data_IF_205593453070
#
_entry.id   IF_205593453070
#
_cell.length_a   1.000
_cell.length_b   1.000
_cell.length_c   1.000
_cell.angle_alpha   90.00
_cell.angle_beta   90.00
_cell.angle_gamma   90.00
#
_symmetry.space_group_name_H-M   'P 1'
#
loop_
_entity.id
_entity.type
_entity.pdbx_description
1 polymer ?
#
# COMPACT_ATOMS: atom_id res chain seq x y z
N UNK A 1 19.21 -8.86 -7.29
CA UNK A 1 18.04 -8.51 -6.67
C UNK A 1 17.15 -9.59 -7.12
N UNK A 2 17.13 -10.46 -5.53
CA UNK A 2 16.33 -11.46 -6.24
C UNK A 2 14.60 -11.03 -5.77
N UNK A 3 13.89 -11.63 -7.03
CA UNK A 3 12.46 -11.40 -7.01
C UNK A 3 12.22 -12.81 -6.20
N UNK A 4 10.92 -12.57 -5.19
CA UNK A 4 10.72 -14.17 -4.58
C UNK A 4 8.82 -13.74 -5.12
N UNK A 5 8.83 -14.68 -5.90
CA UNK A 5 7.31 -15.07 -6.07
C UNK A 5 6.70 -16.21 -5.52
N UNK A 6 5.51 -16.30 -5.12
CA UNK A 6 5.02 -17.54 -3.90
C UNK A 6 3.41 -17.69 -5.05
N UNK A 7 3.49 -18.93 -4.60
CA UNK A 7 1.63 -19.75 -5.04
C UNK A 7 0.79 -18.62 -4.29
N UNK A 8 -0.56 -18.09 -4.52
CA UNK A 8 -1.45 -17.34 -3.58
C UNK A 8 -1.47 -17.69 -2.46
N UNK A 9 -1.64 -16.38 -1.85
CA UNK A 9 -1.60 -16.88 -0.02
C UNK A 9 -3.03 -16.41 0.47
N UNK A 10 -4.00 -17.23 0.94
CA UNK A 10 -5.09 -17.30 1.47
C UNK A 10 -5.03 -16.24 3.00
N UNK A 11 -3.83 -15.82 3.27
CA UNK A 11 -3.82 -14.49 4.07
C UNK A 11 -3.94 -13.50 3.62
N UNK A 12 -3.35 -12.93 2.37
CA UNK A 12 -2.99 -11.92 1.54
C UNK A 12 -4.99 -10.65 1.95
N UNK A 13 -5.69 -11.70 1.96
CA UNK A 13 -7.27 -11.20 1.93
C UNK A 13 -7.52 -10.51 3.64
N UNK A 14 -6.91 -11.29 4.72
CA UNK A 14 -7.15 -11.35 5.85
C UNK A 14 -6.13 -10.14 6.21
N UNK A 15 -5.18 -9.98 5.76
CA UNK A 15 -4.22 -9.02 5.75
C UNK A 15 -4.67 -7.63 5.81
N UNK A 16 -4.83 -7.56 4.20
CA UNK A 16 -5.82 -6.20 3.37
C UNK A 16 -6.77 -6.06 4.86
N UNK A 17 -7.79 -6.70 5.18
CA UNK A 17 -8.88 -6.62 5.98
C UNK A 17 -7.86 -5.74 7.40
N UNK A 18 -6.81 -6.44 7.49
CA UNK A 18 -6.41 -5.55 8.46
C UNK A 18 -5.71 -4.37 8.26
N UNK A 19 -5.03 -3.93 7.30
CA UNK A 19 -4.61 -2.83 7.09
C UNK A 19 -5.61 -2.03 7.05
N UNK A 20 -6.58 -1.77 6.10
CA UNK A 20 -8.12 -1.40 5.44
C UNK A 20 -8.34 -1.11 6.73
N UNK A 21 -8.60 -1.61 8.29
CA UNK A 21 -9.17 -1.35 9.57
C UNK A 21 -8.57 -0.07 9.88
N UNK A 22 -7.01 -0.32 9.75
CA UNK A 22 -5.99 0.60 10.22
C UNK A 22 -6.12 1.91 9.53
N UNK A 23 -6.02 1.81 7.92
CA UNK A 23 -6.47 3.01 7.38
C UNK A 23 -7.32 4.03 7.25
N UNK A 24 -8.24 3.09 7.84
CA UNK A 24 -10.07 3.71 8.16
C UNK A 24 -9.55 4.35 9.66
N UNK A 25 -9.17 3.84 10.26
CA UNK A 25 -8.59 4.62 11.67
C UNK A 25 -8.72 5.80 11.59
N UNK A 26 -7.06 6.03 10.81
CA UNK A 26 -6.39 6.91 10.75
C UNK A 26 -7.12 8.13 9.71
N UNK A 27 -7.85 7.51 9.05
CA UNK A 27 -8.82 8.72 8.12
C UNK A 27 -10.15 9.08 7.98
N UNK A 28 -10.28 8.19 9.72
CA UNK A 28 -12.33 8.94 10.30
C UNK A 28 -12.88 10.03 10.22
N UNK A 29 -11.64 11.09 10.02
CA UNK A 29 -12.44 12.33 9.79
C UNK A 29 -12.07 13.17 8.86
N UNK A 30 -11.83 12.14 7.54
CA UNK A 30 -11.62 12.40 5.99
C UNK A 30 -12.41 11.76 5.37
N UNK A 31 -13.26 12.16 4.44
CA UNK A 31 -14.43 12.12 3.74
C UNK A 31 -13.64 11.10 2.41
N UNK A 32 -13.32 9.69 2.71
CA UNK A 32 -12.91 9.03 1.47
C UNK A 32 -14.03 8.30 1.06
N UNK A 33 -13.80 8.24 -0.11
CA UNK A 33 -15.01 7.20 -1.22
C UNK A 33 -15.17 5.51 -0.76
N UNK A 34 -13.44 5.07 -0.88
CA UNK A 34 -13.18 3.48 -1.09
C UNK A 34 -11.97 3.01 -0.46
N UNK A 35 -11.78 2.27 0.63
CA UNK A 35 -10.30 1.77 0.46
C UNK A 35 -10.08 0.52 -0.46
N UNK A 36 -9.57 0.44 -1.19
CA UNK A 36 -9.27 -1.45 -2.24
C UNK A 36 -8.39 -1.80 -2.48
N UNK A 37 -8.33 -3.26 -2.38
CA UNK A 37 -7.22 -4.12 -2.85
C UNK A 37 -7.10 -4.45 -3.98
N UNK A 38 -5.81 -3.92 -4.86
CA UNK A 38 -5.29 -3.78 -6.07
C UNK A 38 -4.19 -4.58 -6.28
N UNK A 39 -3.86 -4.84 -7.17
CA UNK A 39 -2.56 -5.79 -7.76
C UNK A 39 -2.61 -7.08 -7.87
N UNK A 40 -1.98 -7.89 -7.87
CA UNK A 40 -1.76 -9.16 -7.83
C UNK A 40 -1.94 -10.03 -7.37
N UNK A 41 -1.98 -9.69 -5.38
CA UNK A 41 -2.56 -10.38 -3.77
C UNK A 41 -4.06 -10.29 -4.16
N UNK A 42 -5.00 -9.19 -5.35
CA UNK A 42 -6.21 -9.28 -4.54
C UNK A 42 -6.57 -10.63 -5.62
N UNK A 43 -6.12 -11.03 -6.49
CA UNK A 43 -6.38 -11.78 -7.73
C UNK A 43 -6.46 -13.46 -7.23
N UNK A 44 -7.48 -13.90 -6.76
CA UNK A 44 -7.36 -15.51 -6.00
C UNK A 44 -6.44 -16.03 -6.64
N UNK A 45 -5.75 -17.14 -6.52
CA UNK A 45 -5.04 -18.17 -7.20
C UNK A 45 -3.78 -17.53 -8.08
N UNK A 46 -3.96 -16.26 -8.22
CA UNK A 46 -2.44 -15.36 -8.82
C UNK A 46 -0.99 -15.70 -7.99
N UNK A 47 -0.13 -16.38 -8.26
CA UNK A 47 0.68 -16.04 -7.89
C UNK A 47 1.79 -14.52 -7.76
N UNK A 48 2.47 -14.32 -7.11
CA UNK A 48 2.39 -12.56 -6.44
C UNK A 48 3.80 -12.25 -5.59
N UNK A 49 4.29 -11.07 -5.73
CA UNK A 49 5.34 -11.03 -5.12
C UNK A 49 4.09 -10.79 -3.43
N UNK A 50 5.09 -10.80 -2.41
CA UNK A 50 4.56 -10.65 -1.59
C UNK A 50 4.61 -9.11 -0.78
N UNK A 51 3.72 -8.68 -1.28
CA UNK A 51 3.65 -6.99 -1.21
C UNK A 51 2.06 -6.72 -1.61
N UNK A 52 1.44 -6.01 -0.68
CA UNK A 52 0.00 -5.41 -0.63
C UNK A 52 -0.21 -4.09 -1.56
N UNK A 53 -0.82 -4.35 -2.56
CA UNK A 53 -1.10 -2.65 -3.33
C UNK A 53 -2.41 -2.37 -2.76
N UNK A 54 -2.57 -1.13 -2.31
CA UNK A 54 -3.98 -0.90 -1.52
C UNK A 54 -4.06 0.87 -2.19
N UNK A 55 -5.42 1.28 -2.77
CA UNK A 55 -5.99 2.26 -3.29
C UNK A 55 -7.03 2.95 -2.11
N UNK A 56 -6.70 3.97 -1.81
CA UNK A 56 -7.60 4.63 -0.93
C UNK A 56 -8.16 5.79 -2.28
N UNK A 57 -9.32 5.74 -2.46
CA UNK A 57 -9.95 6.80 -3.34
C UNK A 57 -10.75 7.92 -2.78
N UNK A 58 -10.26 8.90 -3.49
CA UNK A 58 -10.97 10.67 -3.24
C UNK A 58 -11.16 11.59 -3.80
N UNK A 59 -12.12 12.42 -3.34
CA UNK A 59 -12.37 13.17 -4.27
C UNK A 59 -11.18 14.27 -4.75
N UNK A 60 -10.59 15.18 -5.45
CA UNK A 60 -9.42 15.96 -5.77
C UNK A 60 -9.06 16.81 -4.28
N UNK A 61 -9.95 17.45 -4.19
CA UNK A 61 -10.49 18.47 -3.20
C UNK A 61 -10.12 17.81 -1.66
N UNK A 62 -9.95 16.71 -1.47
CA UNK A 62 -9.79 15.73 -0.53
C UNK A 62 -8.46 15.26 -0.39
N UNK A 63 -7.51 15.13 -1.52
CA UNK A 63 -6.47 14.57 -1.89
C UNK A 63 -5.16 15.04 -0.51
N UNK A 64 -5.33 16.42 -0.69
CA UNK A 64 -4.48 17.17 0.12
C UNK A 64 -4.16 16.33 1.67
N UNK A 65 -5.52 16.49 2.08
CA UNK A 65 -6.01 16.33 3.37
C UNK A 65 -5.75 14.71 3.80
N UNK A 66 -5.69 13.63 2.86
CA UNK A 66 -6.00 12.63 3.00
C UNK A 66 -4.00 12.17 3.05
N UNK A 67 -3.42 12.75 2.30
CA UNK A 67 -2.09 13.23 1.97
C UNK A 67 -1.03 14.09 3.42
N UNK A 68 -1.92 14.08 3.66
CA UNK A 68 -1.24 15.29 6.01
C UNK A 68 -1.59 14.00 6.61
N UNK A 69 -2.91 13.58 6.77
CA UNK A 69 -2.88 12.36 7.28
C UNK A 69 -1.99 11.16 7.37
N UNK A 70 -1.66 10.58 6.77
CA UNK A 70 -1.04 9.33 5.78
C UNK A 70 0.55 9.87 6.53
N UNK A 71 0.91 11.01 5.89
CA UNK A 71 2.09 11.84 6.69
C UNK A 71 2.58 11.43 7.97
N UNK A 72 1.38 12.08 8.73
CA UNK A 72 1.15 12.44 10.28
C UNK A 72 0.83 10.84 10.91
N UNK A 73 0.62 9.96 10.37
CA UNK A 73 0.75 8.50 10.75
C UNK A 73 1.83 7.72 10.49
N UNK A 74 2.92 8.37 9.90
CA UNK A 74 3.89 7.84 9.47
C UNK A 74 4.57 7.02 8.29
N UNK A 75 3.73 6.97 7.15
CA UNK A 75 3.48 6.43 5.50
C UNK A 75 4.53 7.95 5.14
N UNK A 76 5.20 6.96 4.30
CA UNK A 76 6.36 7.41 3.73
C UNK A 76 6.03 8.09 2.26
N UNK A 77 5.62 9.28 2.07
CA UNK A 77 5.12 9.88 0.96
C UNK A 77 6.08 9.79 -0.28
N UNK A 78 6.04 9.53 -1.57
CA UNK A 78 6.58 9.04 -2.78
C UNK A 78 6.33 9.85 -3.70
N UNK A 79 5.74 10.63 -3.69
CA UNK A 79 4.88 11.80 -4.72
C UNK A 79 4.33 10.73 -5.69
N UNK A 80 3.74 11.72 -6.96
CA UNK A 80 3.35 10.75 -8.02
C UNK A 80 3.51 9.62 -8.39
N UNK A 81 4.85 9.44 -8.61
CA UNK A 81 6.03 8.41 -9.40
C UNK A 81 5.18 8.16 -10.89
N UNK A 82 5.35 9.82 -11.87
CA UNK A 82 4.68 9.37 -13.14
C UNK A 82 2.83 9.16 -13.10
N UNK A 83 2.31 9.48 -11.89
CA UNK A 83 1.04 8.97 -12.47
C UNK A 83 0.00 10.63 -11.71
N UNK A 84 -0.49 11.65 -12.45
CA UNK A 84 -0.42 12.49 -12.34
C UNK A 84 -2.45 12.46 -11.65
N UNK A 85 -2.14 12.76 -9.87
CA UNK A 85 -3.24 13.07 -9.19
C UNK A 85 -3.37 11.77 -8.06
N UNK A 86 -1.99 11.33 -8.24
CA UNK A 86 -2.17 9.81 -7.81
C UNK A 86 -0.85 10.38 -6.57
N UNK A 87 -0.75 10.02 -5.26
CA UNK A 87 0.24 10.25 -4.08
C UNK A 87 0.21 8.68 -4.06
N UNK A 88 1.57 8.15 -4.35
CA UNK A 88 1.88 7.25 -3.71
C UNK A 88 2.37 7.21 -2.29
N UNK A 89 2.20 6.27 -1.46
CA UNK A 89 3.11 5.69 -0.13
C UNK A 89 3.53 4.48 0.17
N UNK A 90 4.00 4.21 1.22
CA UNK A 90 4.67 3.44 1.62
C UNK A 90 4.45 3.01 3.15
N UNK A 91 4.28 2.15 3.80
CA UNK A 91 3.97 1.82 5.36
C UNK A 91 5.28 2.38 6.17
N UNK A 92 5.12 2.45 6.84
CA UNK A 92 5.92 2.85 8.18
C UNK A 92 6.90 1.34 8.33
N UNK A 93 8.27 1.75 8.58
CA UNK A 93 8.87 0.07 8.72
C UNK A 93 9.29 -0.58 7.44
N UNK A 94 8.53 -0.30 6.50
CA UNK A 94 9.19 -1.17 5.29
C UNK A 94 10.39 -0.30 4.22
N UNK A 95 11.30 -0.93 4.40
CA UNK A 95 12.71 -0.16 3.87
C UNK A 95 13.09 -1.58 2.73
N UNK A 96 13.40 -1.14 1.67
CA UNK A 96 13.54 -2.29 0.28
C UNK A 96 14.79 -2.55 1.19
N UNK A 97 15.21 -3.85 1.26
CA UNK A 97 16.30 -4.86 2.18
C UNK A 97 17.10 -4.18 0.57
N UNK A 98 18.24 -4.07 1.50
CA UNK A 98 19.28 -3.96 -0.07
C UNK A 98 20.50 -5.16 -0.37
N UNK A 99 20.49 -5.41 -1.50
CA UNK A 99 21.41 -6.80 -2.04
C UNK A 99 22.03 -7.01 -1.03
N UNK A 100 22.34 -8.47 -0.43
CA UNK A 100 23.72 -8.64 0.18
C UNK A 100 24.53 -8.80 -0.60
N UNK A 101 25.60 -8.12 -0.59
CA UNK A 101 26.67 -8.83 -1.40
C UNK A 101 27.05 -10.31 -0.63
N UNK A 102 26.78 -11.16 -1.02
CA UNK A 102 27.32 -12.63 -0.88
C UNK A 102 27.90 -13.25 -1.82
N UNK A 103 28.75 -12.94 -2.01
CA UNK A 103 30.17 -14.31 -3.04
C UNK A 103 30.67 -15.14 -2.10
N UNK A 104 30.14 -16.58 -2.81
CA UNK A 104 30.49 -17.57 -2.13
C UNK A 104 31.09 -18.37 -3.49
#
# INVERSE_FOLDING_TARGET
>A
MNIIIQAYNLEWAAEFDRVRKHLLRILKDIPILSIEHVGSTSILGLAAKQILDIDIVVVPEILAATTDALSAAGYTNLGELFVPGRIAFRQPGFERSQPGSGIQ
#
